data_IF_999648827168
#
_entry.id   IF_999648827168
#
_cell.length_a   1.000
_cell.length_b   1.000
_cell.length_c   1.000
_cell.angle_alpha   90.00
_cell.angle_beta   90.00
_cell.angle_gamma   90.00
#
_symmetry.space_group_name_H-M   'P 1'
#
loop_
_entity.id
_entity.type
_entity.pdbx_description
1 polymer ?
#
# COMPACT_ATOMS: atom_id res chain seq x y z
N UNK A 1 -8.10 -12.58 2.53
CA UNK A 1 -8.71 -13.40 2.03
C UNK A 1 -7.81 -14.14 1.56
N UNK A 2 -7.98 -15.61 1.55
CA UNK A 2 -7.36 -16.88 1.05
C UNK A 2 -8.05 -17.63 -0.11
N UNK A 3 -7.32 -17.59 -1.01
CA UNK A 3 -7.62 -18.57 -2.62
C UNK A 3 -6.94 -19.62 -2.57
N UNK A 4 -7.14 -20.52 -2.70
CA UNK A 4 -6.77 -22.02 -2.96
C UNK A 4 -5.85 -22.03 -4.48
N UNK A 5 -4.95 -22.72 -4.73
CA UNK A 5 -4.67 -23.06 -6.39
C UNK A 5 -5.30 -23.66 -6.87
N UNK A 6 -6.41 -24.72 -6.26
CA UNK A 6 -7.31 -25.46 -7.41
C UNK A 6 -8.52 -24.46 -7.49
N UNK A 7 -8.60 -23.55 -7.18
CA UNK A 7 -9.72 -22.36 -7.28
C UNK A 7 -9.58 -21.63 -8.42
N UNK A 8 -8.19 -21.51 -8.60
CA UNK A 8 -8.09 -20.41 -9.65
C UNK A 8 -8.97 -20.46 -10.70
N UNK A 9 -9.41 -19.33 -11.95
CA UNK A 9 -9.79 -19.35 -13.11
C UNK A 9 -8.88 -19.67 -14.17
N UNK A 10 -8.28 -21.23 -14.15
CA UNK A 10 -7.59 -21.30 -15.29
C UNK A 10 -8.00 -20.61 -16.63
N UNK A 11 -8.96 -20.95 -16.76
CA UNK A 11 -9.65 -20.75 -18.40
C UNK A 11 -9.45 -18.98 -18.64
N UNK A 12 -9.72 -17.96 -17.69
CA UNK A 12 -9.50 -16.98 -17.64
C UNK A 12 -7.78 -16.75 -17.89
N UNK A 13 -7.04 -17.20 -17.44
CA UNK A 13 -5.39 -17.31 -17.67
C UNK A 13 -4.79 -17.67 -19.17
N UNK A 14 -5.65 -19.35 -19.31
CA UNK A 14 -5.46 -18.87 -20.80
C UNK A 14 -6.23 -18.20 -21.82
N UNK A 15 -7.10 -17.20 -21.52
CA UNK A 15 -7.37 -16.09 -22.33
C UNK A 15 -6.28 -14.86 -22.15
N UNK A 16 -5.74 -14.87 -21.31
CA UNK A 16 -4.64 -13.69 -21.65
C UNK A 16 -3.12 -14.44 -21.75
N UNK A 17 -2.83 -16.01 -22.55
CA UNK A 17 -1.56 -16.44 -23.29
C UNK A 17 -1.48 -17.27 -21.92
N UNK A 18 -2.19 -17.42 -20.66
CA UNK A 18 -0.99 -18.36 -19.33
C UNK A 18 -1.99 -19.91 -19.51
N UNK A 19 -0.99 -20.50 -19.53
CA UNK A 19 -1.08 -21.77 -19.55
C UNK A 19 -1.45 -22.08 -18.06
N UNK A 20 -2.35 -22.86 -17.77
CA UNK A 20 -2.19 -23.68 -16.09
C UNK A 20 -0.69 -24.03 -15.57
N UNK A 21 0.25 -24.50 -16.68
CA UNK A 21 1.84 -24.49 -16.20
C UNK A 21 2.15 -23.32 -15.86
N UNK A 22 2.11 -22.27 -16.86
CA UNK A 22 2.60 -21.18 -16.69
C UNK A 22 2.33 -20.65 -15.36
N UNK A 23 0.83 -20.06 -14.75
CA UNK A 23 0.21 -19.59 -13.59
C UNK A 23 0.90 -20.63 -12.48
N UNK A 24 1.51 -21.82 -12.66
CA UNK A 24 2.33 -22.97 -11.27
C UNK A 24 3.56 -22.40 -11.15
N UNK A 25 3.75 -22.22 -12.57
CA UNK A 25 5.26 -21.45 -12.16
C UNK A 25 5.75 -20.25 -12.36
N UNK A 26 4.54 -19.04 -12.00
CA UNK A 26 4.98 -18.25 -12.28
C UNK A 26 6.14 -17.93 -10.92
N UNK A 27 6.25 -16.61 -10.58
CA UNK A 27 7.24 -16.26 -9.32
C UNK A 27 6.45 -16.23 -7.85
N UNK A 28 7.07 -17.21 -7.24
CA UNK A 28 6.65 -17.47 -6.05
C UNK A 28 5.45 -16.42 -4.98
N UNK A 29 6.36 -15.85 -5.22
CA UNK A 29 5.81 -14.30 -4.77
C UNK A 29 4.73 -13.71 -5.50
N UNK A 30 4.78 -13.61 -6.66
CA UNK A 30 3.40 -12.80 -7.23
C UNK A 30 2.44 -14.34 -7.02
N UNK A 31 2.44 -15.56 -6.93
CA UNK A 31 1.35 -16.26 -6.65
C UNK A 31 0.79 -16.52 -5.58
N UNK A 32 2.05 -16.10 -3.66
CA UNK A 32 1.78 -15.82 -2.86
C UNK A 32 0.51 -14.55 -2.43
N UNK A 33 0.92 -13.68 -3.53
CA UNK A 33 0.54 -11.97 -3.30
C UNK A 33 -0.35 -12.17 -3.88
N UNK A 34 -1.02 -12.95 -5.23
CA UNK A 34 -2.31 -13.43 -5.47
C UNK A 34 -3.21 -14.26 -4.66
N UNK A 35 -3.11 -15.41 -3.95
CA UNK A 35 -3.35 -16.47 -3.35
C UNK A 35 -3.91 -15.66 -1.97
N UNK A 36 -2.83 -14.43 -1.59
CA UNK A 36 -3.68 -13.81 -0.29
C UNK A 36 -4.18 -13.07 -0.90
N UNK A 37 -4.76 -12.46 -2.26
CA UNK A 37 -6.02 -11.52 -2.56
C UNK A 37 -4.79 -10.13 -2.76
N UNK A 38 -3.99 -10.41 -2.50
CA UNK A 38 -2.92 -8.99 -2.99
C UNK A 38 -2.87 -9.27 -4.71
N UNK A 39 -2.44 -8.43 -5.32
CA UNK A 39 -1.44 -7.96 -6.75
C UNK A 39 -0.41 -8.69 -6.83
N UNK A 40 -0.27 -9.58 -8.39
CA UNK A 40 1.28 -9.76 -8.37
C UNK A 40 2.27 -8.18 -8.82
N UNK A 41 3.28 -8.56 -9.39
CA UNK A 41 4.11 -7.65 -9.51
C UNK A 41 4.21 -7.41 -11.39
N UNK A 42 4.37 -6.17 -12.09
CA UNK A 42 4.21 -6.49 -13.38
C UNK A 42 4.20 -7.76 -14.41
N UNK A 43 3.72 -8.39 -14.61
CA UNK A 43 3.45 -9.67 -15.66
C UNK A 43 3.40 -9.34 -17.07
N UNK A 44 4.61 -9.59 -18.21
CA UNK A 44 4.21 -9.39 -19.69
C UNK A 44 3.54 -10.84 -19.91
N UNK A 45 2.22 -10.03 -20.51
CA UNK A 45 1.09 -11.04 -21.12
C UNK A 45 1.15 -10.90 -22.84
N UNK A 46 0.65 -12.05 -23.61
CA UNK A 46 0.30 -12.05 -25.16
C UNK A 46 -1.08 -11.96 -24.79
N UNK A 47 -1.77 -10.71 -25.20
CA UNK A 47 -3.59 -11.26 -25.10
C UNK A 47 -3.68 -11.40 -26.82
N UNK A 48 -4.39 -12.58 -26.70
CA UNK A 48 -4.99 -12.83 -28.17
C UNK A 48 -6.15 -12.02 -28.34
N UNK A 49 -6.10 -11.25 -29.25
CA UNK A 49 -7.46 -10.26 -30.18
C UNK A 49 -7.92 -11.01 -30.79
N UNK A 50 -9.41 -11.78 -30.64
CA UNK A 50 -9.84 -12.24 -31.88
C UNK A 50 -9.60 -11.21 -33.04
N UNK A 51 -10.33 -12.30 -34.00
CA UNK A 51 -10.67 -11.90 -35.14
C UNK A 51 -9.07 -11.37 -36.15
N UNK A 52 -8.02 -12.30 -36.18
CA UNK A 52 -6.90 -12.04 -37.33
C UNK A 52 -5.87 -10.60 -36.78
N UNK A 53 -6.35 -10.51 -35.57
CA UNK A 53 -5.66 -9.04 -34.98
C UNK A 53 -4.62 -9.77 -33.97
N UNK A 54 -3.16 -9.11 -34.25
CA UNK A 54 -2.12 -9.51 -33.75
C UNK A 54 -2.11 -9.89 -32.00
N UNK A 55 -1.73 -10.40 -31.63
CA UNK A 55 -1.82 -10.71 -30.33
C UNK A 55 -0.93 -8.89 -29.70
N UNK A 56 -1.68 -8.84 -29.14
CA UNK A 56 -0.83 -7.15 -28.02
C UNK A 56 -0.25 -7.91 -26.92
N UNK A 57 1.11 -7.25 -26.91
CA UNK A 57 1.45 -7.51 -25.72
C UNK A 57 1.39 -6.38 -24.41
N UNK A 58 1.14 -6.48 -23.35
CA UNK A 58 1.14 -5.47 -22.34
C UNK A 58 1.87 -6.48 -20.77
N UNK A 59 2.06 -5.08 -20.25
CA UNK A 59 2.77 -5.39 -19.20
C UNK A 59 1.34 -5.12 -17.82
N UNK A 60 1.25 -5.94 -16.99
CA UNK A 60 -0.12 -5.82 -16.18
C UNK A 60 0.26 -6.47 -14.80
N UNK A 61 -0.76 -5.82 -13.66
CA UNK A 61 -0.77 -6.74 -12.28
C UNK A 61 -1.63 -7.65 -12.20
N UNK A 62 -2.27 -8.96 -11.95
CA UNK A 62 -2.71 -9.53 -11.95
C UNK A 62 -3.66 -9.84 -10.13
N UNK A 63 -4.88 -10.31 -9.90
CA UNK A 63 -5.46 -10.10 -9.03
C UNK A 63 -6.41 -11.21 -9.18
N UNK A 64 -6.78 -11.58 -7.83
CA UNK A 64 -8.48 -12.20 -7.57
C UNK A 64 -9.22 -11.77 -6.85
N UNK A 65 -10.29 -12.12 -7.44
CA UNK A 65 -11.70 -11.62 -6.52
C UNK A 65 -12.78 -12.41 -5.99
N UNK A 66 -12.92 -13.04 -5.15
CA UNK A 66 -13.93 -13.87 -4.90
C UNK A 66 -15.62 -13.53 -5.31
N UNK A 67 -16.54 -13.96 -6.65
CA UNK A 67 -17.89 -13.20 -6.39
C UNK A 67 -18.56 -14.13 -5.48
N UNK A 68 -19.77 -13.46 -5.44
CA UNK A 68 -20.75 -13.55 -4.40
C UNK A 68 -21.64 -15.13 -4.54
N UNK A 69 -21.18 -15.27 -5.41
CA UNK A 69 -21.70 -16.93 -5.62
C UNK A 69 -20.65 -17.97 -5.22
N UNK A 70 -19.24 -17.76 -4.62
CA UNK A 70 -18.12 -17.75 -3.75
C UNK A 70 -17.38 -18.35 -5.49
N UNK A 71 -17.52 -18.24 -6.76
CA UNK A 71 -16.59 -18.24 -7.70
C UNK A 71 -15.16 -17.29 -7.33
N UNK A 72 -14.07 -17.18 -8.38
CA UNK A 72 -13.17 -16.83 -8.39
C UNK A 72 -12.77 -16.45 -9.77
N UNK A 73 -12.52 -14.88 -10.03
CA UNK A 73 -12.72 -14.25 -11.07
C UNK A 73 -11.14 -13.74 -11.02
N UNK A 74 -10.13 -13.32 -12.39
CA UNK A 74 -9.06 -12.77 -12.23
C UNK A 74 -9.38 -11.63 -12.87
N UNK A 75 -8.21 -10.66 -12.25
CA UNK A 75 -8.85 -9.09 -12.70
C UNK A 75 -7.49 -8.51 -13.38
N UNK A 76 -7.82 -8.11 -13.96
CA UNK A 76 -6.30 -7.33 -15.36
C UNK A 76 -6.24 -5.74 -14.73
N UNK A 77 -4.93 -5.56 -14.21
CA UNK A 77 -4.70 -4.14 -13.67
C UNK A 77 -3.71 -3.93 -15.37
N UNK A 78 -3.97 -2.97 -15.82
CA UNK A 78 -3.04 -2.29 -17.03
C UNK A 78 -2.58 -1.24 -16.49
N UNK A 79 -1.07 -0.86 -16.95
CA UNK A 79 -0.53 0.39 -17.04
C UNK A 79 -1.03 1.35 -17.37
N UNK A 80 -1.65 2.30 -16.99
CA UNK A 80 -2.57 3.79 -17.16
C UNK A 80 -1.28 4.89 -17.49
N UNK A 81 -1.88 5.54 -18.31
CA UNK A 81 -0.99 6.56 -18.92
C UNK A 81 -0.51 7.65 -17.84
N UNK A 82 -2.10 7.69 -17.30
CA UNK A 82 -1.31 9.03 -16.00
C UNK A 82 -2.82 8.12 -14.78
N UNK A 83 -2.56 8.71 -13.60
CA UNK A 83 -3.25 8.62 -12.30
C UNK A 83 -4.51 8.89 -12.97
N UNK A 84 -5.33 9.09 -12.55
CA UNK A 84 -6.73 9.71 -12.55
C UNK A 84 -7.77 9.89 -10.93
N UNK A 85 -7.60 11.20 -10.91
CA UNK A 85 -8.51 11.25 -9.22
C UNK A 85 -10.06 11.13 -9.64
N UNK A 86 -10.04 9.54 -9.20
CA UNK A 86 -11.44 9.66 -9.44
C UNK A 86 -12.34 9.43 -7.69
N UNK A 87 -12.00 9.81 -7.21
CA UNK A 87 -12.12 10.35 -5.75
C UNK A 87 -12.86 11.49 -5.33
N UNK A 88 -12.53 12.47 -6.12
CA UNK A 88 -12.13 13.84 -5.80
C UNK A 88 -11.21 14.26 -4.68
N UNK A 89 -10.51 13.79 -5.08
CA UNK A 89 -9.16 14.40 -3.58
C UNK A 89 -8.86 15.69 -3.85
N UNK A 90 -8.81 16.29 -2.95
CA UNK A 90 -8.48 18.24 -3.00
C UNK A 90 -6.77 18.13 -3.02
N UNK A 91 -6.07 18.91 -4.15
CA UNK A 91 -4.49 18.83 -4.39
C UNK A 91 -4.12 18.49 -3.42
N UNK A 92 -3.97 19.08 -2.25
CA UNK A 92 -2.84 18.47 -1.19
C UNK A 92 -2.91 17.23 -0.97
N UNK A 93 -4.30 16.50 -1.13
CA UNK A 93 -4.89 14.84 -1.22
C UNK A 93 -4.19 13.84 -1.81
N UNK A 94 -4.20 14.96 -3.45
CA UNK A 94 -4.05 14.12 -4.70
C UNK A 94 -2.04 14.11 -5.04
N UNK A 95 -1.65 15.40 -3.96
CA UNK A 95 -0.19 15.27 -4.12
C UNK A 95 0.30 14.13 -3.13
N UNK A 96 -0.19 13.96 -2.12
CA UNK A 96 0.12 12.93 -1.12
C UNK A 96 0.02 11.68 -1.92
N UNK A 97 -1.10 11.43 -2.73
CA UNK A 97 -1.43 9.92 -2.94
C UNK A 97 -0.46 10.29 -4.54
N UNK A 98 -0.32 11.28 -5.61
CA UNK A 98 1.25 11.15 -6.56
C UNK A 98 2.47 10.44 -5.77
N UNK A 99 2.46 11.31 -4.45
CA UNK A 99 3.67 10.12 -3.69
C UNK A 99 3.83 9.07 -3.47
N UNK A 100 2.92 8.23 -3.43
CA UNK A 100 2.82 6.92 -3.07
C UNK A 100 2.11 6.57 -1.77
N UNK A 101 1.46 7.91 -1.29
CA UNK A 101 1.16 8.03 0.35
C UNK A 101 -0.09 7.29 0.61
N UNK A 102 -0.93 7.21 1.47
CA UNK A 102 -1.88 6.64 2.02
C UNK A 102 -2.49 8.08 2.14
N UNK A 103 -3.85 8.32 1.77
CA UNK A 103 -5.11 9.20 2.73
C UNK A 103 -6.21 8.42 2.94
N UNK A 104 -7.02 8.91 3.86
CA UNK A 104 -8.39 8.81 4.65
C UNK A 104 -9.28 9.55 3.76
N UNK A 105 -10.04 8.83 2.95
CA UNK A 105 -11.39 10.05 2.69
C UNK A 105 -12.92 9.08 2.64
N UNK A 106 -13.50 9.84 3.07
CA UNK A 106 -15.25 9.50 3.14
C UNK A 106 -15.40 8.84 1.75
N UNK A 107 -16.40 7.84 1.54
CA UNK A 107 -16.59 7.48 0.41
C UNK A 107 -18.32 6.61 0.38
N UNK A 108 -19.00 7.36 -0.44
CA UNK A 108 -20.65 6.73 -0.29
C UNK A 108 -20.32 5.59 -1.32
N UNK A 109 -21.21 4.62 -0.34
CA UNK A 109 -21.39 2.79 -0.49
C UNK A 109 -22.50 2.85 -1.41
N UNK A 110 -22.65 1.82 -2.22
CA UNK A 110 -23.74 1.17 -3.07
C UNK A 110 -25.31 1.48 -2.28
N UNK A 111 -24.89 0.99 -1.19
CA UNK A 111 -26.46 1.10 -0.09
C UNK A 111 -26.36 2.41 0.52
N UNK A 112 -25.91 3.62 -0.10
CA UNK A 112 -26.37 4.91 -0.06
C UNK A 112 -25.62 5.28 1.68
N UNK A 113 -24.62 4.69 2.40
CA UNK A 113 -24.26 4.86 3.41
C UNK A 113 -22.60 5.57 3.28
N UNK A 114 -21.95 6.42 4.06
CA UNK A 114 -20.67 6.89 4.04
C UNK A 114 -19.94 6.62 5.18
N UNK A 115 -18.73 5.78 4.82
CA UNK A 115 -17.89 4.83 5.25
C UNK A 115 -16.18 5.78 4.88
N UNK A 116 -15.47 5.61 5.96
CA UNK A 116 -13.96 5.76 6.24
C UNK A 116 -13.21 4.80 4.78
N UNK A 117 -12.61 5.06 3.37
CA UNK A 117 -11.42 4.34 3.01
C UNK A 117 -10.44 4.87 2.89
N UNK A 118 -9.81 3.82 3.05
CA UNK A 118 -7.85 4.33 2.56
C UNK A 118 -7.78 4.43 0.95
N UNK A 119 -6.93 5.27 0.34
CA UNK A 119 -6.79 5.47 -1.14
C UNK A 119 -5.23 5.35 -0.91
N UNK A 120 -4.89 4.54 -2.00
CA UNK A 120 -3.46 5.07 -2.52
C UNK A 120 -2.54 4.63 -3.78
N UNK A 121 -1.52 5.58 -4.39
CA UNK A 121 -1.62 4.96 -5.81
C UNK A 121 -0.71 3.91 -5.48
N UNK A 122 -0.80 2.91 -6.80
CA UNK A 122 -0.17 1.45 -7.58
C UNK A 122 0.75 2.86 -8.94
N UNK A 123 2.04 2.88 -8.17
CA UNK A 123 2.95 4.10 -8.92
C UNK A 123 3.66 3.21 -10.18
N UNK A 124 3.29 1.53 -10.11
CA UNK A 124 3.47 0.75 -11.28
C UNK A 124 2.57 1.24 -12.52
N UNK A 125 1.09 0.67 -12.12
CA UNK A 125 0.03 0.93 -12.69
C UNK A 125 -1.29 2.07 -12.91
N UNK A 126 -0.16 2.95 -12.18
CA UNK A 126 -1.18 4.34 -12.33
C UNK A 126 -2.25 4.23 -11.53
N UNK A 127 -2.85 3.35 -11.36
CA UNK A 127 -4.61 3.00 -10.62
C UNK A 127 -4.51 3.19 -8.82
N UNK A 128 -5.73 3.93 -8.70
CA UNK A 128 -5.83 4.06 -7.47
C UNK A 128 -6.51 3.14 -6.81
N UNK A 129 -5.75 2.60 -6.09
CA UNK A 129 -6.36 1.47 -5.12
C UNK A 129 -7.49 2.28 -4.33
N UNK A 130 -8.08 1.28 -3.59
CA UNK A 130 -9.13 1.22 -2.09
C UNK A 130 -9.43 0.65 -0.90
N UNK A 131 -9.38 0.68 0.03
CA UNK A 131 -9.69 -0.55 1.09
C UNK A 131 -10.67 0.55 2.15
N UNK A 132 -11.79 -0.10 2.78
CA UNK A 132 -12.45 0.00 3.43
C UNK A 132 -11.53 0.02 4.89
N UNK A 133 -11.68 0.81 6.06
CA UNK A 133 -10.82 1.05 6.98
C UNK A 133 -11.47 0.04 7.83
N UNK A 134 -12.54 -0.43 8.00
CA UNK A 134 -13.21 -1.48 8.60
C UNK A 134 -12.96 -2.48 8.70
N UNK A 135 -12.47 -2.99 7.02
CA UNK A 135 -12.27 -4.06 6.40
C UNK A 135 -10.88 -4.45 6.95
N UNK A 136 -9.88 -3.45 7.17
CA UNK A 136 -8.73 -3.47 7.54
C UNK A 136 -8.18 -4.32 8.94
N UNK A 137 -7.78 -5.75 8.66
CA UNK A 137 -7.04 -6.70 10.29
C UNK A 137 -5.52 -6.46 10.12
N UNK A 138 -5.37 -5.88 11.32
CA UNK A 138 -4.10 -5.59 11.30
C UNK A 138 -4.04 -6.87 12.42
N UNK A 139 -2.52 -7.67 11.91
CA UNK A 139 -1.73 -8.48 12.65
C UNK A 139 -1.97 -8.79 13.92
N UNK A 140 -2.53 -9.70 15.09
CA UNK A 140 -1.59 -9.35 16.57
C UNK A 140 -0.34 -9.10 16.88
N UNK A 141 0.62 -10.13 16.01
CA UNK A 141 1.73 -9.85 15.89
C UNK A 141 2.58 -9.63 14.69
N UNK A 142 3.52 -8.82 14.77
CA UNK A 142 4.39 -8.52 13.19
C UNK A 142 6.07 -8.95 13.50
N UNK A 143 6.64 -9.40 12.96
CA UNK A 143 8.07 -9.99 13.79
C UNK A 143 7.89 -10.57 15.14
N UNK A 144 7.05 -11.32 15.23
CA UNK A 144 7.05 -11.81 16.33
C UNK A 144 6.75 -10.23 17.76
N UNK A 145 6.90 -9.14 17.57
CA UNK A 145 6.46 -7.93 18.14
C UNK A 145 4.74 -8.32 18.18
N UNK A 146 4.28 -7.68 19.88
CA UNK A 146 2.59 -8.08 20.11
C UNK A 146 2.36 -6.46 19.38
N UNK A 147 1.26 -5.77 18.72
CA UNK A 147 0.73 -4.52 18.35
C UNK A 147 -0.16 -4.59 19.27
N UNK A 148 0.27 -3.59 19.92
CA UNK A 148 -0.90 -3.00 20.85
C UNK A 148 -2.55 -2.38 20.19
N UNK A 149 -3.80 -2.71 20.87
CA UNK A 149 -4.67 -2.04 20.36
C UNK A 149 -4.59 -0.55 19.75
N UNK A 150 -3.57 0.54 20.70
CA UNK A 150 -3.50 1.91 20.32
C UNK A 150 -2.71 1.81 19.01
N UNK A 151 -1.57 0.67 19.05
CA UNK A 151 -0.96 0.87 17.51
C UNK A 151 -1.44 0.36 16.53
N UNK A 152 -2.44 -0.69 16.65
CA UNK A 152 -3.64 -1.37 15.29
C UNK A 152 -4.77 -0.28 15.04
N UNK A 153 -5.20 0.71 15.91
CA UNK A 153 -5.89 2.39 15.66
C UNK A 153 -5.39 3.03 15.13
N UNK A 154 -3.74 3.37 15.38
CA UNK A 154 -2.63 3.91 14.73
C UNK A 154 -3.08 4.05 13.06
N UNK A 155 -2.59 2.59 12.94
CA UNK A 155 -2.15 2.12 11.40
C UNK A 155 -3.51 2.30 10.58
N UNK A 156 -4.08 1.68 11.76
CA UNK A 156 -5.46 2.03 10.18
C UNK A 156 -5.86 3.28 10.40
N UNK A 157 -5.72 4.09 11.07
CA UNK A 157 -5.84 5.86 10.65
C UNK A 157 -4.82 6.40 9.65
N UNK A 158 -3.75 5.49 8.98
CA UNK A 158 -3.27 5.55 7.93
C UNK A 158 -1.95 5.96 8.70
N UNK A 159 -1.48 5.76 9.72
CA UNK A 159 -0.74 6.59 10.48
C UNK A 159 0.99 5.01 10.95
N UNK A 160 1.88 6.05 10.92
CA UNK A 160 2.83 4.98 10.95
C UNK A 160 3.30 4.95 12.78
N UNK A 161 3.39 3.14 12.64
CA UNK A 161 3.79 2.92 14.28
C UNK A 161 5.47 2.58 14.40
N UNK A 162 5.89 2.82 14.83
CA UNK A 162 7.76 2.18 15.70
C UNK A 162 7.30 1.36 16.72
N UNK A 163 7.87 0.02 16.13
CA UNK A 163 8.52 -0.98 17.21
C UNK A 163 9.68 -0.73 17.70
N UNK A 164 9.89 -1.34 18.73
CA UNK A 164 11.48 -1.43 19.35
C UNK A 164 11.42 -3.00 18.98
N UNK A 165 12.70 -3.47 18.91
CA UNK A 165 12.98 -4.63 18.92
C UNK A 165 13.95 -4.86 19.90
N UNK A 166 14.66 -6.32 20.18
CA UNK A 166 15.16 -6.56 21.28
C UNK A 166 16.87 -5.81 21.49
N UNK A 167 17.08 -5.00 20.38
CA UNK A 167 17.77 -3.50 20.72
C UNK A 167 17.85 -2.38 20.16
N UNK A 168 17.94 -1.24 20.26
CA UNK A 168 17.81 -0.42 19.78
C UNK A 168 18.26 -0.12 18.46
N UNK A 169 19.06 -1.12 17.81
CA UNK A 169 19.29 -1.10 16.58
C UNK A 169 18.08 -2.25 15.31
N UNK A 170 17.59 -2.96 16.08
CA UNK A 170 16.53 -3.89 15.26
C UNK A 170 15.43 -3.35 15.45
N UNK A 171 14.72 -1.52 15.57
CA UNK A 171 13.31 -1.36 15.58
C UNK A 171 13.10 -1.26 14.08
N UNK A 172 11.72 -1.48 13.80
CA UNK A 172 10.58 -0.97 12.44
C UNK A 172 10.15 -0.07 12.79
N UNK A 173 9.85 0.82 11.45
CA UNK A 173 8.77 1.35 11.31
C UNK A 173 7.88 0.49 10.55
N UNK A 174 6.54 0.43 10.79
CA UNK A 174 5.86 0.11 10.25
C UNK A 174 4.36 0.72 9.56
N UNK A 175 4.17 0.89 8.17
CA UNK A 175 2.96 2.03 7.74
C UNK A 175 2.24 0.76 6.47
N UNK A 176 1.06 1.18 6.69
CA UNK A 176 -0.33 0.47 5.88
C UNK A 176 0.51 0.69 4.34
N UNK A 177 0.13 0.09 3.58
CA UNK A 177 0.66 -0.27 2.32
C UNK A 177 -0.27 -1.16 1.19
N UNK A 178 -1.79 -0.40 0.56
CA UNK A 178 -2.07 -0.76 -0.44
C UNK A 178 -1.37 -1.82 -1.37
N UNK A 179 -0.39 -1.66 -1.71
CA UNK A 179 0.62 -2.16 -3.00
C UNK A 179 1.14 -3.77 -2.51
N UNK A 180 1.28 -3.44 -1.46
CA UNK A 180 2.15 -4.78 -0.19
C UNK A 180 1.49 -5.94 -0.40
N UNK A 181 1.96 -7.08 -0.70
CA UNK A 181 0.34 -8.41 -0.46
C UNK A 181 -0.05 -8.69 0.60
N UNK A 182 0.82 -7.98 2.13
CA UNK A 182 0.41 -7.79 3.21
C UNK A 182 -0.53 -6.68 4.12
N UNK A 183 -0.96 -5.80 3.10
CA UNK A 183 -1.02 -4.32 3.33
C UNK A 183 -0.76 -3.44 4.00
N UNK A 184 0.90 -3.84 4.62
CA UNK A 184 1.91 -3.22 5.09
C UNK A 184 3.21 -2.96 4.64
N UNK A 185 4.04 -1.95 4.68
CA UNK A 185 5.53 -1.84 4.45
C UNK A 185 5.91 -2.31 6.02
N UNK A 186 7.14 -2.46 6.26
CA UNK A 186 8.19 -2.78 7.01
C UNK A 186 9.53 -1.85 6.22
N UNK A 187 9.65 -0.41 7.08
CA UNK A 187 10.74 0.12 7.24
C UNK A 187 11.94 0.09 7.90
N UNK A 188 13.52 0.23 8.05
CA UNK A 188 14.39 0.61 8.78
C UNK A 188 13.77 1.90 9.26
N UNK A 189 14.54 2.60 10.26
CA UNK A 189 14.72 4.03 11.12
C UNK A 189 15.26 4.54 9.53
N UNK A 190 16.26 4.47 8.98
CA UNK A 190 16.85 5.04 7.90
C UNK A 190 15.70 5.06 6.97
N UNK A 191 15.28 4.60 6.75
CA UNK A 191 14.13 4.09 5.32
C UNK A 191 13.05 4.67 5.94
N UNK A 192 12.52 5.20 6.88
CA UNK A 192 11.53 5.91 7.59
C UNK A 192 11.53 7.01 7.11
N UNK A 193 12.86 7.97 7.31
CA UNK A 193 13.33 9.06 7.60
C UNK A 193 13.54 9.90 5.73
N UNK A 194 13.95 9.14 5.04
CA UNK A 194 14.12 9.01 3.53
C UNK A 194 12.65 9.12 3.18
N UNK A 195 11.72 8.28 3.74
CA UNK A 195 10.56 8.41 2.73
C UNK A 195 9.17 9.00 3.55
N UNK A 196 9.81 10.00 4.69
CA UNK A 196 8.94 11.35 5.29
C UNK A 196 9.12 12.39 4.62
N UNK A 197 7.31 12.98 4.16
CA UNK A 197 7.72 14.53 4.06
C UNK A 197 7.96 15.09 5.54
N UNK A 198 9.06 15.78 5.80
CA UNK A 198 8.91 16.88 6.55
C UNK A 198 8.03 16.70 7.82
N UNK A 199 8.13 15.34 8.94
CA UNK A 199 7.91 15.64 9.91
C UNK A 199 9.52 16.47 11.04
N UNK A 200 9.46 17.36 11.26
CA UNK A 200 10.29 17.75 12.06
C UNK A 200 10.17 16.88 13.12
N UNK A 201 11.77 16.56 13.86
CA UNK A 201 11.44 16.13 15.10
C UNK A 201 10.98 16.79 16.23
N UNK A 202 10.56 16.50 17.23
CA UNK A 202 10.51 17.44 18.27
C UNK A 202 11.94 17.59 18.85
N UNK A 203 12.62 18.80 18.53
CA UNK A 203 14.12 19.08 19.01
C UNK A 203 14.00 19.47 21.00
N UNK A 204 14.71 18.11 21.61
CA UNK A 204 14.82 18.79 22.87
C UNK A 204 15.18 19.92 23.51
N UNK A 205 13.86 20.29 24.24
CA UNK A 205 14.49 21.70 24.93
C UNK A 205 15.94 21.49 25.37
N UNK A 206 17.15 22.06 24.89
CA UNK A 206 18.36 22.45 24.84
C UNK A 206 18.23 23.92 26.30
N UNK A 207 18.98 23.48 27.61
CA UNK A 207 18.06 24.42 28.51
C UNK A 207 18.61 25.86 27.88
N UNK A 208 17.33 26.90 28.77
CA UNK A 208 17.87 28.32 29.12
C UNK A 208 19.15 28.52 29.55
N UNK A 209 20.43 28.85 29.10
CA UNK A 209 21.06 29.28 29.19
C UNK A 209 21.10 30.77 29.11
N UNK A 210 20.33 31.92 30.46
CA UNK A 210 20.70 32.96 30.65
C UNK A 210 22.14 33.73 30.50
N UNK A 211 22.25 34.34 29.33
CA UNK A 211 23.48 35.17 29.58
C UNK A 211 23.13 36.53 30.12
N UNK A 212 23.95 36.62 30.89
CA UNK A 212 23.90 37.58 31.99
C UNK A 212 24.12 38.93 31.52
N UNK A 213 23.94 40.15 31.03
CA UNK A 213 24.27 41.22 30.61
C UNK A 213 25.72 41.91 31.16
N UNK A 214 26.67 42.34 31.17
CA UNK A 214 27.67 43.18 31.42
C UNK A 214 27.52 44.78 31.17
N UNK A 215 27.27 45.24 32.38
CA UNK A 215 26.61 46.90 32.77
C UNK A 215 28.06 47.50 31.79
N UNK A 216 27.13 48.62 31.26
CA UNK A 216 28.63 50.00 30.65
C UNK A 216 29.68 50.05 31.78
N UNK A 217 30.31 50.44 30.99
CA UNK A 217 31.65 51.81 30.89
C UNK A 217 31.94 52.96 30.47
N UNK A 218 31.13 53.96 30.02
CA UNK A 218 31.70 54.91 29.46
C UNK A 218 32.76 55.77 30.17
N UNK A 219 33.90 55.93 29.76
CA UNK A 219 34.78 56.87 30.38
C UNK A 219 34.85 58.21 29.79
N UNK A 220 34.54 59.29 29.75
CA UNK A 220 35.35 60.51 29.10
C UNK A 220 35.95 61.10 28.19
#
# INVERSE_FOLDING_TARGET
MKFDIKDLPYSQFEQLGMSKRDVIKMNPQDLASMLNGGRTNLIPLTIALGNGINPIEAEVKLSLVRNPDNTVSLNVHPIQNQPKNTIGAIPAQWEQLLKGEIIIKEAKTFNGSVEPHLYQLDKQTNELLSARVNSIQVPNFIQGIAISSEQKEQLKQGQAIELEGKSAKEGFVIRLDLNEARGYKLLTREQSMEQAPGIKPNLPLEEFSIKETPRTTIKM
#
